data_IF_433786031409
#
_entry.id   IF_433786031409
#
_cell.length_a   1.000
_cell.length_b   1.000
_cell.length_c   1.000
_cell.angle_alpha   90.00
_cell.angle_beta   90.00
_cell.angle_gamma   90.00
#
_symmetry.space_group_name_H-M   'P 1'
#
loop_
_entity.id
_entity.type
_entity.pdbx_description
1 polymer ?
#
# COMPACT_ATOMS: atom_id res chain seq x y z
N UNK A 1 8.11 17.71 -6.15
CA UNK A 1 7.54 16.98 -4.89
C UNK A 1 7.95 15.41 -5.40
N UNK A 2 8.59 14.89 -4.12
CA UNK A 2 8.65 13.45 -4.16
C UNK A 2 7.59 12.62 -3.93
N UNK A 3 7.48 11.33 -4.87
CA UNK A 3 6.51 10.49 -4.75
C UNK A 3 6.36 9.38 -5.08
N UNK A 4 6.46 8.56 -3.61
CA UNK A 4 6.49 7.28 -3.37
C UNK A 4 5.35 6.35 -4.17
N UNK A 5 5.55 5.16 -4.83
CA UNK A 5 3.97 5.06 -5.44
C UNK A 5 4.71 3.52 -5.07
N UNK A 6 3.44 3.04 -3.94
CA UNK A 6 3.72 1.57 -3.76
C UNK A 6 2.55 0.88 -4.18
N UNK A 7 3.09 -0.56 -5.00
CA UNK A 7 1.77 -0.84 -6.01
C UNK A 7 1.56 -0.53 -7.27
N UNK A 8 3.31 -0.15 -7.73
CA UNK A 8 3.26 0.36 -8.79
C UNK A 8 2.27 0.41 -9.91
N UNK A 9 2.74 -1.02 -10.18
CA UNK A 9 2.01 -1.94 -11.34
C UNK A 9 1.88 -1.12 -12.70
N UNK A 10 0.73 -0.40 -13.25
CA UNK A 10 1.20 -0.13 -14.74
C UNK A 10 1.95 1.65 -14.72
N UNK A 11 2.20 2.10 -13.07
CA UNK A 11 2.45 3.17 -12.92
C UNK A 11 1.62 4.63 -13.44
N UNK A 12 0.28 4.17 -13.56
CA UNK A 12 -0.50 4.89 -14.01
C UNK A 12 -0.51 6.18 -13.11
N UNK A 13 -0.40 6.21 -11.69
CA UNK A 13 -0.50 7.16 -11.17
C UNK A 13 0.80 7.78 -11.42
N UNK A 14 2.29 7.12 -11.01
CA UNK A 14 3.78 7.41 -11.13
C UNK A 14 3.45 8.51 -12.56
N UNK A 15 3.03 7.95 -13.69
CA UNK A 15 3.15 8.87 -15.25
C UNK A 15 2.64 10.45 -14.32
N UNK A 16 1.16 10.05 -14.10
CA UNK A 16 0.47 11.50 -13.92
C UNK A 16 1.18 12.10 -12.84
N UNK A 17 1.70 11.96 -11.98
CA UNK A 17 3.46 12.61 -11.23
C UNK A 17 4.11 13.59 -12.24
N UNK A 18 4.93 12.64 -12.93
CA UNK A 18 5.41 12.69 -13.66
C UNK A 18 5.61 13.68 -14.82
N UNK A 19 4.24 13.55 -15.38
CA UNK A 19 3.51 14.79 -16.05
C UNK A 19 3.47 15.98 -15.85
N UNK A 20 3.57 16.46 -14.66
CA UNK A 20 3.21 17.46 -13.37
C UNK A 20 4.75 18.04 -12.93
N UNK A 21 5.90 17.53 -13.36
CA UNK A 21 7.32 17.86 -13.17
C UNK A 21 7.33 17.17 -11.56
N UNK A 22 6.85 16.58 -11.14
CA UNK A 22 7.12 15.66 -9.92
C UNK A 22 8.12 14.58 -10.24
N UNK A 23 9.11 13.96 -8.88
CA UNK A 23 10.09 12.80 -8.94
C UNK A 23 9.00 11.49 -8.17
N UNK A 24 9.14 10.28 -9.45
CA UNK A 24 8.44 9.35 -8.58
C UNK A 24 9.48 8.49 -7.91
N UNK A 25 9.44 7.57 -7.35
CA UNK A 25 9.92 6.45 -7.17
C UNK A 25 8.70 5.34 -6.56
N UNK A 26 8.68 3.79 -7.82
CA UNK A 26 7.57 2.98 -7.79
C UNK A 26 8.62 1.87 -6.94
N UNK A 27 7.29 1.35 -6.38
CA UNK A 27 7.91 -0.51 -6.03
C UNK A 27 7.08 -1.12 -6.19
N UNK A 28 7.14 -2.30 -7.10
CA UNK A 28 6.52 -3.14 -7.07
C UNK A 28 6.80 -4.42 -7.49
N UNK A 29 6.33 -6.01 -6.78
CA UNK A 29 6.69 -7.17 -6.95
C UNK A 29 6.77 -8.05 -7.89
N UNK A 30 5.85 -7.61 -8.62
CA UNK A 30 5.86 -8.31 -9.85
C UNK A 30 6.88 -7.86 -10.93
N UNK A 31 7.72 -8.77 -11.50
CA UNK A 31 8.48 -8.57 -12.50
C UNK A 31 8.14 -8.33 -13.82
N UNK A 32 6.30 -8.80 -14.22
CA UNK A 32 5.67 -8.59 -15.21
C UNK A 32 5.54 -7.04 -15.99
N UNK A 33 5.62 -5.53 -14.84
CA UNK A 33 5.39 -4.18 -14.98
C UNK A 33 6.92 -3.57 -15.48
N UNK A 34 7.04 -2.83 -16.23
CA UNK A 34 8.27 -2.59 -16.78
C UNK A 34 8.53 -0.90 -16.43
N UNK A 35 9.53 -0.36 -16.24
CA UNK A 35 10.01 0.62 -15.41
C UNK A 35 9.53 0.92 -14.64
N UNK A 36 9.70 -0.14 -13.38
CA UNK A 36 9.80 0.01 -11.84
C UNK A 36 11.17 0.45 -11.26
N UNK A 37 11.36 1.27 -10.52
CA UNK A 37 12.73 1.83 -9.90
C UNK A 37 12.94 0.77 -8.71
N UNK A 38 12.15 0.40 -8.20
CA UNK A 38 12.73 -0.64 -6.97
C UNK A 38 11.36 -2.46 -7.24
N UNK A 39 12.23 -2.99 -7.50
CA UNK A 39 11.78 -4.67 -7.64
C UNK A 39 11.83 -5.39 -6.43
N UNK A 40 10.87 -5.05 -5.36
CA UNK A 40 10.76 -6.19 -4.47
C UNK A 40 9.19 -6.02 -3.61
N UNK A 41 9.28 -7.35 -2.90
CA UNK A 41 8.11 -7.26 -1.89
C UNK A 41 7.97 -6.06 -0.40
N UNK A 42 6.70 -5.38 -0.49
CA UNK A 42 6.77 -4.15 -0.17
C UNK A 42 6.75 -4.71 1.85
N UNK A 43 6.34 -5.78 1.80
CA UNK A 43 6.79 -5.96 3.66
C UNK A 43 8.07 -6.12 3.47
N UNK A 44 9.06 -6.26 2.54
CA UNK A 44 10.50 -6.43 3.14
C UNK A 44 10.96 -4.75 2.76
N UNK A 45 10.53 -3.73 2.57
CA UNK A 45 10.97 -2.18 1.94
C UNK A 45 10.83 -1.82 3.60
N UNK A 46 11.60 -0.77 3.39
CA UNK A 46 12.08 -0.34 5.32
C UNK A 46 12.15 0.93 4.23
N UNK A 47 11.43 2.26 5.57
CA UNK A 47 12.20 3.31 5.77
C UNK A 47 13.18 3.97 5.73
N UNK A 48 13.90 3.60 5.82
CA UNK A 48 15.63 3.36 5.76
C UNK A 48 16.16 3.30 4.21
N UNK A 49 15.53 1.80 3.49
CA UNK A 49 15.55 1.57 2.25
C UNK A 49 15.14 2.74 1.47
N UNK A 50 14.04 3.29 1.54
CA UNK A 50 13.50 4.32 0.63
C UNK A 50 13.97 5.51 1.33
N UNK A 51 14.62 6.01 2.20
CA UNK A 51 15.19 7.43 2.23
C UNK A 51 16.76 7.28 1.80
N UNK A 52 17.07 6.33 1.74
CA UNK A 52 18.63 5.85 0.73
C UNK A 52 18.30 5.84 -0.50
N UNK A 53 17.58 5.47 -0.85
CA UNK A 53 17.41 5.38 -2.41
C UNK A 53 16.89 6.32 -2.82
N UNK A 54 15.46 7.26 -2.66
CA UNK A 54 15.07 8.41 -3.07
C UNK A 54 15.00 9.65 -2.06
N UNK A 55 15.48 9.17 -0.87
CA UNK A 55 15.35 10.62 0.19
C UNK A 55 13.65 10.20 0.81
N UNK A 56 13.15 11.43 1.81
CA UNK A 56 12.53 11.54 2.04
C UNK A 56 11.04 11.48 1.34
N UNK A 57 9.95 10.91 1.16
CA UNK A 57 9.23 11.42 0.53
C UNK A 57 8.44 12.78 0.94
N UNK A 58 7.57 13.56 -0.20
CA UNK A 58 6.29 14.71 0.34
C UNK A 58 5.23 13.64 -0.03
N UNK A 59 4.89 13.14 -0.70
CA UNK A 59 3.72 11.98 -0.87
C UNK A 59 3.71 10.43 -1.00
N UNK A 60 2.86 9.96 -0.52
CA UNK A 60 2.92 8.37 -0.62
C UNK A 60 1.72 7.59 -0.92
N UNK A 61 1.37 7.63 -2.31
CA UNK A 61 0.38 6.94 -2.96
C UNK A 61 0.51 4.71 -2.64
N UNK A 62 -0.35 4.25 -1.99
CA UNK A 62 -0.31 2.92 -1.61
C UNK A 62 -1.70 2.31 -2.28
N UNK A 63 -1.73 1.34 -3.29
CA UNK A 63 -2.85 0.34 -4.01
C UNK A 63 -2.71 -0.91 -3.65
N UNK A 64 -2.26 -1.27 -2.38
CA UNK A 64 -2.60 -2.85 -2.21
C UNK A 64 -3.43 -3.52 -2.42
N UNK A 65 -3.46 -4.83 -2.60
CA UNK A 65 -4.54 -5.97 -3.33
C UNK A 65 -5.66 -6.10 -2.38
N UNK A 66 -6.82 -5.17 -2.48
CA UNK A 66 -8.49 -5.33 -1.97
C UNK A 66 -9.02 -6.60 -2.24
N UNK A 67 -8.31 -7.11 -2.92
CA UNK A 67 -9.54 -8.74 -3.59
C UNK A 67 -10.07 -9.41 -2.70
N UNK A 68 -9.62 -9.22 -1.25
CA UNK A 68 -10.47 -10.32 -0.58
C UNK A 68 -11.71 -9.13 0.44
N UNK A 69 -12.24 -8.26 0.24
CA UNK A 69 -12.91 -7.47 0.18
C UNK A 69 -14.00 -7.07 -0.93
N UNK A 70 -13.77 -7.58 -1.96
CA UNK A 70 -14.89 -8.14 -3.36
C UNK A 70 -15.97 -8.78 -2.89
N UNK A 71 -17.23 -8.59 -3.48
CA UNK A 71 -18.41 -9.03 -2.77
C UNK A 71 -18.25 -10.63 -3.41
N UNK A 72 -17.70 -10.35 -4.25
CA UNK A 72 -17.14 -12.13 -4.62
C UNK A 72 -16.92 -13.76 -3.95
N UNK A 73 -15.98 -12.13 -3.53
CA UNK A 73 -15.04 -13.34 -2.86
C UNK A 73 -15.03 -13.54 -1.19
N UNK A 74 -15.49 -12.00 -0.92
CA UNK A 74 -15.70 -11.81 1.31
C UNK A 74 -16.00 -12.78 1.60
N UNK A 75 -17.01 -13.76 1.40
CA UNK A 75 -17.71 -14.97 2.29
C UNK A 75 -16.87 -15.97 2.49
N UNK A 76 -15.60 -16.20 1.24
CA UNK A 76 -14.40 -16.65 1.39
C UNK A 76 -13.78 -16.37 2.04
N UNK A 77 -13.34 -15.18 2.13
CA UNK A 77 -11.85 -14.96 3.03
C UNK A 77 -11.81 -14.54 4.36
N UNK A 78 -13.33 -13.25 4.75
CA UNK A 78 -13.40 -13.03 5.60
C UNK A 78 -14.48 -13.35 6.86
N UNK A 79 -14.75 -13.30 7.61
CA UNK A 79 -16.04 -13.10 8.84
C UNK A 79 -16.28 -12.24 9.31
N UNK A 80 -17.22 -12.04 9.30
CA UNK A 80 -17.92 -10.64 10.37
C UNK A 80 -18.13 -11.10 11.88
N UNK A 81 -17.42 -10.36 12.55
CA UNK A 81 -16.88 -10.63 14.49
C UNK A 81 -18.37 -9.97 14.87
N UNK A 82 -19.35 -10.84 15.55
CA UNK A 82 -20.65 -10.36 16.38
C UNK A 82 -20.41 -9.31 17.17
N UNK A 83 -19.25 -9.32 17.33
CA UNK A 83 -19.44 -8.23 19.07
C UNK A 83 -18.54 -6.90 18.10
N UNK A 84 -17.73 -6.81 17.51
CA UNK A 84 -17.10 -5.48 17.22
C UNK A 84 -18.03 -4.99 15.49
N UNK A 85 -18.32 -5.84 14.70
CA UNK A 85 -18.90 -5.71 13.59
C UNK A 85 -18.01 -5.98 12.61
N UNK A 86 -16.48 -5.91 12.64
CA UNK A 86 -15.38 -6.42 11.56
C UNK A 86 -15.43 -7.11 10.96
N UNK A 87 -14.93 -6.99 9.97
CA UNK A 87 -14.21 -8.37 8.65
C UNK A 87 -13.14 -8.90 8.84
N UNK A 88 -13.07 -9.68 9.73
CA UNK A 88 -11.88 -10.29 10.32
C UNK A 88 -11.38 -11.30 9.09
N UNK A 89 -10.57 -11.55 9.39
CA UNK A 89 -9.55 -12.63 7.97
C UNK A 89 -9.51 -14.28 8.46
N UNK A 90 -10.20 -14.83 8.02
CA UNK A 90 -9.80 -16.21 7.71
C UNK A 90 -9.22 -17.06 7.17
N UNK A 91 -9.15 -16.35 5.55
CA UNK A 91 -7.90 -17.03 5.07
C UNK A 91 -6.55 -16.93 4.89
N UNK A 92 -5.41 -17.76 4.45
CA UNK A 92 -4.21 -17.42 5.00
C UNK A 92 -3.85 -15.95 4.08
N UNK A 93 -4.72 -16.21 2.87
CA UNK A 93 -4.00 -14.78 1.78
C UNK A 93 -4.68 -13.26 2.16
N UNK A 94 -5.79 -13.67 3.01
CA UNK A 94 -6.58 -12.43 3.43
C UNK A 94 -5.87 -11.45 4.86
N UNK A 95 -5.28 -13.21 5.90
CA UNK A 95 -4.34 -12.45 6.57
C UNK A 95 -3.07 -11.92 5.83
N UNK A 96 -2.63 -12.26 4.92
CA UNK A 96 -1.17 -11.61 4.60
C UNK A 96 -1.43 -10.69 3.91
N UNK A 97 -2.51 -10.41 3.14
CA UNK A 97 -3.30 -8.72 2.54
C UNK A 97 -2.87 -8.10 3.97
N UNK A 98 -3.79 -7.92 5.01
CA UNK A 98 -3.75 -7.58 6.54
C UNK A 98 -2.63 -7.10 6.99
N UNK A 99 -1.41 -7.78 6.92
CA UNK A 99 -0.21 -7.88 7.28
C UNK A 99 0.57 -7.33 6.55
N UNK A 100 0.23 -7.09 5.02
CA UNK A 100 1.08 -6.18 3.84
C UNK A 100 0.42 -4.53 4.37
N UNK A 101 -0.82 -4.10 4.61
CA UNK A 101 -1.49 -2.96 4.98
C UNK A 101 -1.01 -2.28 6.19
N UNK A 102 -0.88 -3.08 7.06
CA UNK A 102 -0.28 -2.79 8.49
C UNK A 102 1.34 -2.18 8.30
N UNK A 103 2.06 -3.27 7.22
CA UNK A 103 3.33 -2.64 6.92
C UNK A 103 3.32 -1.13 6.49
N UNK A 104 2.29 -1.32 5.33
CA UNK A 104 2.18 0.40 4.41
C UNK A 104 1.76 1.29 5.57
N UNK A 105 1.23 0.85 6.55
CA UNK A 105 0.92 1.79 7.44
C UNK A 105 2.01 2.40 8.16
N UNK A 106 2.67 1.61 8.57
CA UNK A 106 3.65 1.92 9.55
C UNK A 106 4.71 1.93 8.44
N UNK A 107 5.01 2.23 7.40
CA UNK A 107 6.04 2.86 6.63
C UNK A 107 5.63 4.10 6.50
N UNK A 108 4.05 4.34 6.27
CA UNK A 108 3.69 5.72 6.39
C UNK A 108 4.14 6.60 7.82
N UNK A 109 3.97 5.96 8.91
CA UNK A 109 4.19 6.80 10.46
C UNK A 109 5.34 6.75 10.15
N UNK A 110 6.39 5.75 9.67
CA UNK A 110 8.20 5.95 10.02
C UNK A 110 8.59 7.14 9.03
N UNK A 111 8.08 7.47 8.10
CA UNK A 111 8.53 8.33 6.83
C UNK A 111 7.34 9.83 7.19
N UNK A 112 6.68 10.08 7.16
CA UNK A 112 6.21 11.15 7.66
C UNK A 112 5.70 11.91 6.33
N UNK A 113 5.00 11.56 5.42
CA UNK A 113 5.26 12.08 4.41
C UNK A 113 4.13 13.27 4.83
N UNK A 114 4.23 14.66 3.72
CA UNK A 114 3.52 15.65 3.69
C UNK A 114 1.84 14.89 3.66
N UNK A 115 1.41 14.27 2.60
CA UNK A 115 0.41 13.84 2.11
C UNK A 115 0.75 12.09 1.91
N UNK A 116 -0.73 11.63 2.14
CA UNK A 116 -0.67 9.89 1.65
C UNK A 116 -2.03 9.44 1.08
N UNK A 117 -2.06 8.58 0.33
CA UNK A 117 -3.55 8.16 -0.46
C UNK A 117 -3.11 6.66 -0.24
N UNK A 118 -4.29 6.47 0.53
CA UNK A 118 -4.39 4.58 0.98
C UNK A 118 -5.36 4.50 0.24
N UNK A 119 -5.25 2.95 -0.63
CA UNK A 119 -7.18 2.53 -1.63
C UNK A 119 -6.73 1.07 -0.39
N UNK A 120 -6.87 1.32 0.77
CA UNK A 120 -7.11 0.08 1.98
C UNK A 120 -8.59 0.05 2.11
N UNK A 121 -9.23 -0.94 2.55
CA UNK A 121 -10.37 -0.57 2.75
C UNK A 121 -10.37 -0.37 4.44
N UNK A 122 -11.42 0.31 4.84
CA UNK A 122 -11.11 0.95 6.34
C UNK A 122 -11.74 -0.25 7.20
N UNK A 123 -11.61 -0.93 6.73
CA UNK A 123 -11.99 -2.28 7.97
C UNK A 123 -10.66 -2.99 8.52
N UNK A 124 -9.39 -2.48 7.62
CA UNK A 124 -8.38 -2.64 7.96
C UNK A 124 -7.25 -1.73 9.31
N UNK A 125 -7.95 -0.22 8.36
CA UNK A 125 -7.44 0.89 8.85
C UNK A 125 -8.22 0.90 10.26
N UNK A 126 -7.74 0.20 11.03
CA UNK A 126 -8.82 0.17 12.43
C UNK A 126 -8.54 1.59 13.03
N UNK A 127 -9.75 2.28 13.55
CA UNK A 127 -10.11 3.48 13.63
C UNK A 127 -8.42 4.70 14.54
N UNK A 128 -7.88 4.44 13.35
CA UNK A 128 -6.56 5.89 12.76
C UNK A 128 -7.38 7.15 13.04
N UNK A 129 -7.66 7.36 14.73
CA UNK A 129 -8.24 8.74 14.73
C UNK A 129 -6.74 9.83 14.47
N UNK A 130 -6.83 10.65 13.76
CA UNK A 130 -5.98 11.79 13.21
C UNK A 130 -6.09 12.73 14.70
#
# INVERSE_FOLDING_TARGET
>A
MKVLELFAGTRSIGKAFESRGHEVFSVEWSKDFENIDLYEDINKVTAEDIIRLFGKPDVIWASPDCSTFSIAAISHHRRKNPDTGSLEPVSTYAKFCDMVDQHVLKLIEELQPRYYLLKIPEAVCGRWNG
#
